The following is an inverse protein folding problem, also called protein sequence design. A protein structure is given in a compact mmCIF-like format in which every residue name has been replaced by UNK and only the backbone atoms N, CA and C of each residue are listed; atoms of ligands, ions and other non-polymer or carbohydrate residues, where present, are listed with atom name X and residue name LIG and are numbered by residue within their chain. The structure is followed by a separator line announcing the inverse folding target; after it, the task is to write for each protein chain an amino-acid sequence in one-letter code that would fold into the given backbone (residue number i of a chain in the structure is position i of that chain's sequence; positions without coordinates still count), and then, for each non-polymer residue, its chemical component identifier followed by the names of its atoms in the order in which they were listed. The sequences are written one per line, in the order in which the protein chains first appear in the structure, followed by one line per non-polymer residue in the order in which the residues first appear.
data_IF_118557154173
#
_entry.id   IF_118557154173
#
_cell.length_a   1.000
_cell.length_b   1.000
_cell.length_c   1.000
_cell.angle_alpha   90.00
_cell.angle_beta   90.00
_cell.angle_gamma   90.00
#
_symmetry.space_group_name_H-M   'P 1'
#
loop_
_entity.id
_entity.type
_entity.pdbx_description
1 polymer ?
#
# COMPACT_ATOMS: atom_id res chain seq x y z
N UNK A 1 -24.28 4.37 35.47
CA UNK A 1 -24.63 4.82 34.26
C UNK A 1 -23.13 5.85 34.43
N UNK A 2 -22.39 5.33 33.08
CA UNK A 2 -20.89 6.64 33.12
C UNK A 2 -21.76 7.77 32.46
N UNK A 3 -21.98 8.44 33.22
CA UNK A 3 -22.41 10.16 32.47
C UNK A 3 -21.30 10.83 31.15
N UNK A 4 -22.19 11.18 30.58
CA UNK A 4 -21.75 11.57 29.12
C UNK A 4 -21.64 13.25 29.35
N UNK A 5 -19.84 12.76 29.66
CA UNK A 5 -19.48 14.38 29.68
C UNK A 5 -19.27 14.93 27.98
N UNK A 6 -19.82 15.91 27.19
CA UNK A 6 -19.84 16.51 26.25
C UNK A 6 -18.75 17.51 26.41
N UNK A 7 -17.82 17.91 24.85
CA UNK A 7 -16.65 18.12 24.91
C UNK A 7 -16.61 18.73 23.77
N UNK A 8 -15.89 20.27 23.45
CA UNK A 8 -15.08 20.70 21.93
C UNK A 8 -14.48 19.26 21.86
N UNK A 9 -14.27 19.49 20.48
CA UNK A 9 -13.35 18.02 19.63
C UNK A 9 -12.61 18.53 20.00
N UNK A 10 -11.37 17.71 20.66
CA UNK A 10 -10.23 18.06 21.67
C UNK A 10 -8.72 18.23 20.84
N UNK A 11 -8.76 18.39 19.52
CA UNK A 11 -8.29 18.61 18.38
C UNK A 11 -7.81 20.40 17.92
N UNK A 12 -8.76 21.09 18.83
CA UNK A 12 -9.25 22.51 18.31
C UNK A 12 -8.64 22.81 20.05
N UNK A 13 -7.83 23.81 20.25
CA UNK A 13 -7.58 25.28 20.87
C UNK A 13 -8.48 25.71 20.72
N UNK A 14 -9.47 26.24 21.65
CA UNK A 14 -10.55 27.45 21.76
C UNK A 14 -9.93 28.69 22.36
N UNK A 15 -10.35 29.78 21.68
CA UNK A 15 -10.08 31.28 21.90
C UNK A 15 -11.56 32.05 22.07
N UNK A 16 -11.54 32.43 23.34
CA UNK A 16 -12.98 33.28 23.35
C UNK A 16 -12.52 34.77 23.18
N UNK A 17 -13.17 35.15 22.10
CA UNK A 17 -12.66 36.79 22.15
C UNK A 17 -14.39 37.51 22.39
N UNK A 18 -14.40 37.74 23.61
CA UNK A 18 -16.01 38.58 24.17
C UNK A 18 -16.00 39.85 22.73
N UNK A 19 -17.53 40.27 22.70
CA UNK A 19 -18.54 39.81 23.56
C UNK A 19 -19.41 38.40 22.56
N UNK A 20 -18.82 38.00 21.39
CA UNK A 20 -19.64 37.21 20.50
C UNK A 20 -18.80 36.17 19.68
N UNK A 21 -17.41 36.36 19.94
CA UNK A 21 -16.63 35.60 18.88
C UNK A 21 -16.15 34.07 19.79
N UNK A 22 -15.81 33.14 19.03
CA UNK A 22 -14.86 32.06 19.61
C UNK A 22 -14.60 31.64 18.35
N UNK A 23 -13.14 31.01 18.56
CA UNK A 23 -12.00 30.56 17.68
C UNK A 23 -11.90 28.94 18.08
N UNK A 24 -12.05 28.14 17.17
CA UNK A 24 -11.76 27.14 16.70
C UNK A 24 -10.31 26.43 16.69
N UNK A 25 -9.28 26.71 16.76
CA UNK A 25 -7.69 26.65 16.38
C UNK A 25 -6.93 25.23 16.39
N UNK A 26 -7.40 24.32 15.05
CA UNK A 26 -6.70 23.19 14.63
C UNK A 26 -5.62 23.83 13.95
N UNK A 27 -4.55 22.50 14.00
CA UNK A 27 -3.52 22.13 13.07
C UNK A 27 -3.87 22.09 11.68
N UNK A 28 -5.16 21.53 10.86
CA UNK A 28 -5.44 21.24 9.77
C UNK A 28 -6.59 22.07 9.21
N UNK A 29 -7.26 22.85 10.19
CA UNK A 29 -8.30 23.37 10.14
C UNK A 29 -8.61 24.67 11.33
N UNK A 30 -9.81 25.91 10.61
CA UNK A 30 -9.91 27.11 11.55
C UNK A 30 -11.22 27.00 11.41
N UNK A 31 -12.33 27.52 12.72
CA UNK A 31 -13.33 27.68 12.48
C UNK A 31 -13.50 29.07 13.41
N UNK A 32 -14.58 29.47 12.88
CA UNK A 32 -14.98 31.20 13.96
C UNK A 32 -16.58 30.72 14.28
N UNK A 33 -17.10 30.81 15.12
CA UNK A 33 -18.50 30.29 15.99
C UNK A 33 -19.26 32.12 16.21
N UNK A 34 -19.90 32.61 15.67
CA UNK A 34 -20.37 33.49 16.29
C UNK A 34 -21.90 33.71 16.97
N UNK A 35 -21.65 34.32 18.04
CA UNK A 35 -23.07 34.02 19.48
C UNK A 35 -22.70 33.90 20.67
N UNK A 36 -23.28 35.07 21.25
CA UNK A 36 -23.08 35.30 23.14
C UNK A 36 -23.07 33.86 23.77
N UNK A 37 -24.06 33.38 23.42
CA UNK A 37 -24.00 31.94 23.85
C UNK A 37 -22.85 31.10 23.82
N UNK A 38 -22.03 31.30 22.48
CA UNK A 38 -20.66 30.38 22.96
C UNK A 38 -19.75 30.70 23.39
N UNK A 39 -19.79 31.98 23.87
CA UNK A 39 -18.87 32.90 24.44
C UNK A 39 -19.05 32.30 25.98
N UNK A 40 -20.38 31.70 26.53
CA UNK A 40 -20.86 31.44 28.10
C UNK A 40 -21.29 30.11 28.37
N UNK A 41 -21.22 28.78 27.06
CA UNK A 41 -21.42 27.58 26.89
C UNK A 41 -20.03 26.91 26.83
N UNK A 42 -19.34 27.49 25.69
CA UNK A 42 -17.63 26.80 25.13
C UNK A 42 -16.75 26.65 26.26
N UNK A 43 -16.47 27.09 27.25
CA UNK A 43 -15.85 26.76 28.54
C UNK A 43 -16.49 25.73 29.18
N UNK A 44 -17.56 25.20 29.25
CA UNK A 44 -17.69 24.33 30.10
C UNK A 44 -17.97 23.13 29.14
N UNK A 45 -17.58 22.57 27.81
CA UNK A 45 -17.47 21.85 27.00
C UNK A 45 -16.06 21.39 27.30
N UNK A 46 -15.47 21.48 28.43
CA UNK A 46 -13.84 20.66 28.30
C UNK A 46 -13.91 19.22 28.58
N UNK A 47 -15.56 18.53 28.59
CA UNK A 47 -15.24 16.80 28.87
C UNK A 47 -14.78 16.70 30.21
N UNK A 48 -15.28 17.56 31.39
CA UNK A 48 -15.35 17.19 32.61
C UNK A 48 -16.92 17.61 33.19
N UNK A 49 -17.60 18.56 32.20
CA UNK A 49 -19.12 18.68 33.03
C UNK A 49 -20.08 17.57 31.90
N UNK A 50 -20.55 17.07 33.14
CA UNK A 50 -21.69 16.24 32.37
C UNK A 50 -23.10 17.39 31.91
N UNK A 51 -23.76 16.87 31.44
CA UNK A 51 -24.93 18.04 31.14
C UNK A 51 -25.70 18.44 32.26
N UNK A 52 -25.91 17.99 33.60
CA UNK A 52 -26.49 18.09 34.50
C UNK A 52 -25.80 19.59 35.44
N UNK A 53 -24.23 19.02 35.33
CA UNK A 53 -23.36 20.42 35.63
C UNK A 53 -23.37 21.13 34.68
N UNK A 54 -23.68 21.66 33.55
CA UNK A 54 -23.48 22.83 32.49
C UNK A 54 -24.99 23.20 32.77
N UNK A 55 -26.07 22.79 32.93
CA UNK A 55 -27.08 23.04 33.48
C UNK A 55 -27.10 24.37 34.52
N UNK A 56 -26.82 23.40 35.50
CA UNK A 56 -26.84 24.14 37.15
C UNK A 56 -25.64 25.31 37.03
N UNK A 57 -24.25 24.79 36.31
CA UNK A 57 -23.53 26.30 36.18
C UNK A 57 -24.19 27.36 35.65
N UNK A 58 -25.21 27.28 34.27
CA UNK A 58 -25.40 28.07 33.46
C UNK A 58 -26.77 28.95 34.40
N UNK A 59 -27.49 28.52 35.14
CA UNK A 59 -28.91 28.51 35.75
C UNK A 59 -29.08 29.95 36.44
N UNK A 60 -29.74 30.50 35.81
CA UNK A 60 -30.12 32.72 36.23
C UNK A 60 -29.57 32.95 35.06
N UNK A 61 -28.11 32.18 34.29
CA UNK A 61 -27.75 33.41 33.21
C UNK A 61 -28.07 32.94 31.59
N UNK A 62 -28.54 31.49 31.66
CA UNK A 62 -28.93 30.79 29.70
C UNK A 62 -30.23 30.09 30.30
N UNK A 63 -31.20 29.94 29.96
CA UNK A 63 -32.43 28.66 29.75
C UNK A 63 -31.71 27.94 29.22
N UNK A 64 -32.02 26.72 29.77
CA UNK A 64 -31.99 25.41 29.15
C UNK A 64 -32.08 24.90 27.49
N UNK A 65 -33.31 25.09 27.29
CA UNK A 65 -33.50 25.45 25.79
C UNK A 65 -32.62 25.89 25.04
N UNK A 66 -31.73 27.15 25.40
CA UNK A 66 -30.91 27.67 24.53
C UNK A 66 -29.60 26.91 24.31
N UNK A 67 -29.25 26.37 25.76
CA UNK A 67 -28.33 25.12 25.92
C UNK A 67 -28.17 24.36 24.95
N UNK A 68 -28.98 23.26 25.07
CA UNK A 68 -29.87 22.12 23.95
C UNK A 68 -29.57 22.64 22.87
N UNK A 69 -29.76 24.01 22.16
CA UNK A 69 -30.00 24.44 20.66
C UNK A 69 -28.76 24.38 20.41
N UNK A 70 -27.94 24.76 21.50
CA UNK A 70 -26.49 25.32 20.92
C UNK A 70 -25.44 24.10 21.07
N UNK A 71 -25.71 23.08 21.81
CA UNK A 71 -25.05 21.99 21.85
C UNK A 71 -25.87 20.72 20.44
N UNK A 72 -26.52 20.95 20.11
CA UNK A 72 -27.63 20.53 19.04
C UNK A 72 -26.89 21.12 17.73
N UNK A 73 -26.48 22.18 17.57
CA UNK A 73 -26.14 22.82 16.98
C UNK A 73 -24.29 22.86 16.60
N UNK A 74 -23.77 22.56 17.55
CA UNK A 74 -22.59 21.95 17.15
C UNK A 74 -22.12 20.96 17.09
N UNK A 75 -22.85 20.23 17.42
CA UNK A 75 -22.89 18.62 17.35
C UNK A 75 -23.55 18.13 15.77
N UNK A 76 -24.64 19.06 15.14
CA UNK A 76 -24.89 18.88 13.90
C UNK A 76 -23.70 19.49 12.61
N UNK A 77 -22.64 20.48 13.13
CA UNK A 77 -21.50 20.98 12.63
C UNK A 77 -20.40 20.04 12.89
N UNK A 78 -20.49 19.01 13.73
CA UNK A 78 -18.89 17.91 13.84
C UNK A 78 -18.14 18.81 14.73
N UNK A 79 -18.17 20.05 15.65
CA UNK A 79 -18.18 20.18 16.42
C UNK A 79 -17.84 19.50 18.03
N UNK A 80 -18.81 19.03 18.09
CA UNK A 80 -18.97 18.53 19.26
C UNK A 80 -18.49 17.05 19.54
N UNK A 81 -18.75 16.18 20.70
CA UNK A 81 -18.32 14.80 20.55
C UNK A 81 -18.57 14.63 22.08
N UNK A 82 -18.29 12.91 22.31
CA UNK A 82 -18.24 13.20 24.10
C UNK A 82 -16.53 12.57 24.00
N UNK A 83 -16.59 12.89 25.15
CA UNK A 83 -15.13 12.48 25.85
C UNK A 83 -15.39 11.11 26.66
N UNK A 84 -13.76 10.50 26.33
CA UNK A 84 -13.48 10.01 26.84
C UNK A 84 -12.47 9.23 27.41
N UNK A 85 -12.81 9.12 28.90
CA UNK A 85 -12.02 9.12 29.99
C UNK A 85 -10.82 8.26 30.33
N UNK A 86 -10.59 7.26 29.35
CA UNK A 86 -10.11 6.39 29.20
C UNK A 86 -8.46 6.39 28.41
N UNK A 87 -8.82 7.74 27.92
CA UNK A 87 -8.02 8.23 26.65
C UNK A 87 -7.21 9.55 27.61
N UNK A 88 -5.96 9.84 26.94
CA UNK A 88 -5.52 10.98 27.31
C UNK A 88 -6.14 12.04 26.53
N UNK A 89 -6.51 13.46 26.76
CA UNK A 89 -6.13 14.72 25.81
C UNK A 89 -5.76 14.35 24.57
N UNK A 90 -4.65 14.46 24.64
CA UNK A 90 -3.51 14.37 23.73
C UNK A 90 -4.08 12.96 22.26
N UNK A 91 -4.33 11.65 22.99
CA UNK A 91 -4.59 10.89 22.24
C UNK A 91 -6.21 10.64 21.31
N UNK A 92 -6.76 11.22 22.55
CA UNK A 92 -8.54 11.61 21.57
C UNK A 92 -8.20 12.93 20.89
N UNK A 93 -7.18 13.95 20.97
CA UNK A 93 -7.08 14.93 20.00
C UNK A 93 -6.57 14.59 18.44
N UNK A 94 -5.78 13.26 19.18
CA UNK A 94 -5.01 12.59 17.59
C UNK A 94 -6.07 11.57 16.66
N UNK A 95 -7.05 11.22 17.54
CA UNK A 95 -8.41 10.33 16.70
C UNK A 95 -9.51 11.67 16.33
N UNK A 96 -9.74 12.85 17.45
CA UNK A 96 -10.96 13.34 16.73
C UNK A 96 -10.37 14.33 15.36
N UNK A 97 -8.74 14.66 15.20
CA UNK A 97 -8.37 15.50 14.07
C UNK A 97 -8.69 14.30 12.81
N UNK A 98 -8.86 13.12 13.10
CA UNK A 98 -8.72 12.09 11.64
C UNK A 98 -10.77 12.10 11.99
N UNK A 99 -11.53 12.80 12.28
CA UNK A 99 -12.89 12.81 12.36
C UNK A 99 -13.53 11.58 13.29
N UNK A 100 -12.73 11.11 13.86
CA UNK A 100 -13.29 9.65 14.69
C UNK A 100 -13.72 10.31 16.20
N UNK A 101 -15.01 9.65 17.20
CA UNK A 101 -15.05 10.10 17.93
C UNK A 101 -14.52 9.36 19.32
N UNK A 102 -13.97 10.08 19.97
CA UNK A 102 -12.58 9.64 20.96
C UNK A 102 -13.32 8.31 21.82
N UNK A 103 -14.15 7.87 22.07
CA UNK A 103 -14.98 7.37 22.41
C UNK A 103 -15.49 5.40 21.58
N UNK A 104 -14.98 5.68 20.57
CA UNK A 104 -15.56 4.70 19.20
C UNK A 104 -13.72 4.36 19.29
N UNK A 105 -12.80 5.65 19.09
CA UNK A 105 -11.12 5.00 19.19
C UNK A 105 -10.76 3.93 20.53
N UNK A 106 -11.19 4.53 21.62
CA UNK A 106 -10.93 3.91 23.05
C UNK A 106 -11.68 2.81 22.71
N UNK A 107 -12.65 2.36 22.45
CA UNK A 107 -13.73 0.74 22.13
C UNK A 107 -12.66 0.25 21.08
N UNK A 108 -12.35 0.90 20.27
CA UNK A 108 -11.21 -0.02 18.87
C UNK A 108 -9.95 -0.73 19.52
N UNK A 109 -9.31 0.33 20.38
CA UNK A 109 -7.99 -0.16 21.14
C UNK A 109 -8.54 -1.36 21.71
N UNK A 110 -9.26 -1.00 22.87
CA UNK A 110 -9.16 -1.99 23.90
C UNK A 110 -9.78 -3.30 23.80
N UNK A 111 -10.95 -3.00 22.45
CA UNK A 111 -11.23 -4.56 22.12
C UNK A 111 -10.47 -5.29 21.71
N UNK A 112 -9.71 -4.75 20.66
CA UNK A 112 -8.92 -5.66 19.46
C UNK A 112 -7.80 -5.65 20.18
N UNK A 113 -7.23 -7.36 19.63
CA UNK A 113 -6.04 -7.71 19.97
C UNK A 113 -4.88 -8.49 18.69
N UNK A 114 -3.79 -7.74 18.84
CA UNK A 114 -2.82 -7.57 17.48
C UNK A 114 -1.59 -8.79 18.00
N UNK A 115 -1.23 -10.03 16.92
CA UNK A 115 -0.76 -10.93 17.21
C UNK A 115 0.45 -11.23 16.46
N UNK A 116 1.82 -10.84 16.45
CA UNK A 116 3.00 -10.55 16.32
C UNK A 116 4.27 -11.51 16.36
N UNK A 117 4.79 -11.85 14.80
CA UNK A 117 5.55 -12.52 14.31
C UNK A 117 6.60 -12.19 13.55
N UNK A 118 8.04 -12.81 13.67
CA UNK A 118 9.39 -12.23 12.73
C UNK A 118 9.58 -13.20 12.27
N UNK A 119 10.11 -13.11 10.56
CA UNK A 119 10.70 -13.74 10.08
C UNK A 119 12.05 -13.16 9.49
N UNK A 120 13.25 -13.91 9.06
CA UNK A 120 14.06 -13.85 8.81
C UNK A 120 14.81 -13.45 10.03
N UNK A 121 15.79 -12.07 9.80
CA UNK A 121 16.74 -11.89 10.64
C UNK A 121 16.46 -10.91 11.43
N UNK A 122 15.26 -10.91 12.18
CA UNK A 122 14.43 -9.87 13.07
C UNK A 122 14.84 -10.59 14.54
N UNK A 123 15.33 -9.80 15.36
CA UNK A 123 15.49 -10.32 16.59
C UNK A 123 14.08 -10.52 17.53
N UNK A 124 14.55 -11.01 18.85
CA UNK A 124 13.15 -10.78 19.62
C UNK A 124 13.37 -9.56 20.02
N UNK A 125 14.21 -8.67 20.71
CA UNK A 125 14.46 -7.80 20.89
C UNK A 125 13.40 -6.85 20.17
N UNK A 126 13.64 -6.99 18.85
CA UNK A 126 12.84 -6.00 17.90
C UNK A 126 11.34 -6.07 18.14
N UNK A 127 10.77 -7.24 18.00
CA UNK A 127 9.51 -7.79 18.91
C UNK A 127 8.97 -6.87 20.16
N UNK A 128 9.68 -7.26 21.13
CA UNK A 128 9.62 -6.18 22.16
C UNK A 128 9.24 -4.58 21.99
N UNK A 129 10.08 -4.16 21.39
CA UNK A 129 10.18 -2.63 21.42
C UNK A 129 8.78 -2.45 20.92
N UNK A 130 8.34 -2.76 19.48
CA UNK A 130 7.21 -2.98 19.03
C UNK A 130 5.95 -3.67 20.29
N UNK A 131 6.09 -4.43 20.57
CA UNK A 131 5.01 -4.56 21.26
C UNK A 131 4.86 -3.35 22.46
N UNK A 132 5.77 -3.08 22.95
CA UNK A 132 5.84 -1.67 24.08
C UNK A 132 5.25 -0.49 23.30
N UNK A 133 5.81 -0.16 21.81
CA UNK A 133 4.95 1.06 20.97
C UNK A 133 3.64 0.34 20.77
N UNK A 134 3.04 -0.13 20.77
CA UNK A 134 2.07 -0.82 20.64
C UNK A 134 1.07 -0.39 21.48
N UNK A 135 1.63 -0.80 23.33
CA UNK A 135 0.91 -0.53 23.83
C UNK A 135 0.77 0.69 24.53
N UNK A 136 1.81 1.65 24.16
CA UNK A 136 2.13 2.89 24.40
C UNK A 136 0.78 3.76 23.75
N UNK A 137 0.32 2.61 22.51
CA UNK A 137 -0.59 4.08 21.61
C UNK A 137 -2.14 3.04 21.89
N UNK A 138 -1.95 2.55 22.86
CA UNK A 138 -3.21 1.31 23.38
C UNK A 138 -3.80 0.29 22.96
N UNK A 139 -2.98 -0.44 22.25
CA UNK A 139 -3.00 -1.03 21.29
C UNK A 139 -2.87 -3.26 21.65
N UNK A 140 -3.57 -3.43 22.55
CA UNK A 140 -3.40 -4.70 23.12
C UNK A 140 -2.35 -6.01 22.07
N UNK A 141 -1.44 -6.35 23.04
CA UNK A 141 -1.15 -7.20 21.97
C UNK A 141 -1.04 -8.80 22.73
N UNK A 142 -1.50 -10.02 21.46
CA UNK A 142 -1.67 -11.54 22.41
C UNK A 142 -0.44 -12.22 22.01
N UNK A 143 0.20 -12.66 23.45
CA UNK A 143 1.14 -14.13 22.77
C UNK A 143 0.72 -15.36 22.88
N UNK A 144 0.68 -15.80 21.92
CA UNK A 144 0.61 -17.53 21.75
C UNK A 144 0.66 -18.18 22.80
N UNK A 145 -0.37 -18.78 23.52
CA UNK A 145 -0.33 -19.47 25.06
C UNK A 145 -0.85 -21.05 24.07
N UNK A 146 0.16 -21.73 24.77
CA UNK A 146 -0.14 -23.21 24.56
C UNK A 146 -0.64 -23.72 23.14
N UNK A 147 0.00 -23.42 22.12
CA UNK A 147 -0.04 -23.93 20.64
C UNK A 147 -1.58 -23.71 19.90
N UNK A 148 -2.13 -22.64 20.32
CA UNK A 148 -3.34 -22.29 20.06
C UNK A 148 -2.93 -20.58 19.89
N UNK A 149 -3.34 -20.60 18.26
CA UNK A 149 -3.21 -18.82 18.35
C UNK A 149 -4.49 -18.42 18.53
N UNK A 150 -4.63 -17.03 19.46
CA UNK A 150 -5.84 -16.37 20.22
C UNK A 150 -6.39 -15.98 18.79
N UNK A 151 -7.65 -15.51 18.77
CA UNK A 151 -8.33 -14.64 17.52
C UNK A 151 -7.94 -13.01 17.81
N UNK A 152 -6.62 -12.34 16.91
CA UNK A 152 -6.39 -11.40 16.73
C UNK A 152 -7.06 -10.63 15.49
N UNK A 153 -7.43 -9.29 15.56
CA UNK A 153 -7.70 -8.96 15.19
C UNK A 153 -6.78 -8.23 13.61
N UNK A 154 -5.53 -8.38 13.94
CA UNK A 154 -4.65 -8.29 13.03
C UNK A 154 -3.13 -9.31 13.42
N UNK A 155 -2.52 -9.72 12.44
CA UNK A 155 -1.30 -10.60 12.34
C UNK A 155 -0.35 -9.42 12.15
N UNK A 156 0.79 -8.93 12.51
CA UNK A 156 1.77 -7.62 12.17
C UNK A 156 3.44 -8.70 11.91
N UNK A 157 3.46 -8.88 10.86
CA UNK A 157 4.38 -9.67 10.60
C UNK A 157 6.10 -8.76 10.40
N UNK A 158 6.68 -8.70 11.11
CA UNK A 158 8.55 -7.55 11.19
C UNK A 158 8.98 -9.16 10.39
N UNK A 159 9.72 -8.30 9.39
CA UNK A 159 10.88 -8.87 8.46
C UNK A 159 11.85 -8.25 8.18
N UNK A 160 13.13 -8.37 7.46
CA UNK A 160 14.51 -7.83 6.55
C UNK A 160 14.55 -8.15 5.71
N UNK A 161 13.25 -8.76 4.69
CA UNK A 161 13.22 -8.82 3.12
C UNK A 161 11.68 -9.15 3.12
N UNK A 162 10.89 -8.48 1.91
CA UNK A 162 9.63 -9.26 1.85
C UNK A 162 9.36 -10.33 0.84
N UNK A 163 10.70 -10.87 0.38
CA UNK A 163 11.15 -12.16 -0.42
C UNK A 163 10.95 -13.22 0.41
N UNK A 164 11.21 -13.47 1.71
CA UNK A 164 11.35 -14.61 3.02
C UNK A 164 10.42 -15.15 2.59
N UNK A 165 10.97 -16.44 2.28
CA UNK A 165 10.39 -17.72 2.24
C UNK A 165 9.12 -18.23 2.77
N UNK A 166 9.92 -17.66 4.13
CA UNK A 166 8.46 -18.31 5.04
C UNK A 166 7.12 -17.72 5.10
N UNK A 167 7.45 -16.17 4.70
CA UNK A 167 6.41 -15.52 4.47
C UNK A 167 4.98 -16.18 3.34
N UNK A 168 5.48 -16.80 2.50
CA UNK A 168 4.62 -17.89 1.68
C UNK A 168 3.10 -18.78 2.62
N UNK A 169 3.94 -19.01 3.63
CA UNK A 169 3.09 -20.58 4.63
C UNK A 169 2.68 -19.20 5.36
N UNK A 170 2.69 -18.49 5.91
CA UNK A 170 2.23 -16.96 6.61
C UNK A 170 0.94 -16.54 5.62
N UNK A 171 1.14 -16.39 3.96
CA UNK A 171 0.01 -15.81 3.19
C UNK A 171 -1.15 -16.95 2.82
N UNK A 172 -0.72 -18.42 2.93
CA UNK A 172 -1.27 -19.22 2.72
C UNK A 172 -2.31 -19.75 4.04
N UNK A 173 -1.84 -19.22 5.25
CA UNK A 173 -2.63 -19.67 6.60
C UNK A 173 -3.67 -18.36 6.58
N UNK A 174 -3.02 -17.48 6.50
CA UNK A 174 -3.68 -16.13 6.97
C UNK A 174 -5.12 -15.90 5.57
N UNK A 175 -4.66 -16.91 4.47
CA UNK A 175 -5.74 -16.84 3.56
C UNK A 175 -6.96 -17.95 3.90
N UNK A 176 -6.50 -19.38 3.86
CA UNK A 176 -7.49 -19.92 4.53
C UNK A 176 -8.36 -19.91 5.62
N UNK A 177 -8.00 -18.77 6.73
CA UNK A 177 -8.36 -18.29 7.76
C UNK A 177 -9.03 -17.10 7.97
N UNK A 178 -8.75 -16.17 6.41
CA UNK A 178 -9.49 -14.91 6.12
C UNK A 178 -8.84 -14.02 7.69
N UNK A 179 -7.40 -14.46 7.72
CA UNK A 179 -6.81 -13.58 8.87
C UNK A 179 -6.53 -12.01 7.86
N UNK A 180 -6.58 -10.89 8.74
CA UNK A 180 -6.13 -9.58 8.26
C UNK A 180 -4.13 -9.77 8.61
N UNK A 181 -3.57 -9.13 7.98
CA UNK A 181 -2.41 -9.57 8.16
C UNK A 181 -1.12 -8.40 7.56
N UNK A 182 0.08 -7.39 8.19
CA UNK A 182 0.30 -6.73 8.11
C UNK A 182 1.84 -7.22 8.08
N UNK A 183 3.06 -6.66 6.47
CA UNK A 183 3.79 -6.58 6.70
C UNK A 183 4.61 -5.34 6.78
N UNK A 184 5.53 -5.34 7.58
CA UNK A 184 6.73 -4.17 7.98
C UNK A 184 8.28 -4.81 8.04
N UNK A 185 9.54 -3.77 7.61
CA UNK A 185 10.52 -4.11 7.59
C UNK A 185 11.16 -2.43 8.47
N UNK A 186 11.21 -3.14 9.74
CA UNK A 186 11.64 -1.59 10.04
C UNK A 186 13.35 -1.96 10.56
N UNK A 187 14.23 -2.61 9.66
CA UNK A 187 15.86 -2.76 9.29
C UNK A 187 16.03 -1.99 7.82
N UNK A 188 17.08 -1.71 7.84
CA UNK A 188 17.14 -0.94 6.71
C UNK A 188 17.54 0.18 6.61
N UNK A 189 18.07 1.15 5.51
CA UNK A 189 18.14 2.43 5.37
C UNK A 189 16.58 2.90 4.62
N UNK A 190 16.40 2.00 4.84
CA UNK A 190 14.61 2.51 3.81
C UNK A 190 13.68 1.76 4.25
N UNK A 191 12.91 2.15 5.51
CA UNK A 191 11.49 1.82 6.17
C UNK A 191 10.59 1.12 5.35
N UNK A 192 10.29 0.23 4.89
CA UNK A 192 9.01 -0.35 4.60
C UNK A 192 7.74 -0.60 5.08
N UNK A 193 6.64 -0.24 5.43
CA UNK A 193 5.25 -0.42 6.02
C UNK A 193 4.07 -1.21 5.23
N UNK A 194 3.25 -1.96 5.57
CA UNK A 194 2.36 -2.29 5.13
C UNK A 194 3.17 -3.03 3.55
N UNK A 195 2.20 -4.13 3.33
CA UNK A 195 0.26 -3.79 3.24
C UNK A 195 -0.08 -4.44 4.16
N UNK A 196 -0.95 -4.13 4.06
CA UNK A 196 -2.27 -4.73 4.89
C UNK A 196 -2.92 -5.74 4.18
N UNK A 197 -2.47 -6.89 4.14
CA UNK A 197 -3.18 -8.04 3.64
C UNK A 197 -4.49 -8.18 4.02
N UNK A 198 -5.87 -7.81 3.52
CA UNK A 198 -7.34 -8.62 3.92
C UNK A 198 -7.58 -9.56 2.64
N UNK A 199 -7.42 -10.61 3.06
CA UNK A 199 -7.72 -11.56 2.14
C UNK A 199 -9.49 -11.22 1.56
N UNK A 200 -9.68 -11.55 0.32
CA UNK A 200 -10.59 -10.86 -0.65
C UNK A 200 -10.92 -9.63 -0.69
N UNK A 201 -10.35 -8.78 -0.16
CA UNK A 201 -10.36 -7.69 -0.79
C UNK A 201 -9.21 -6.98 -1.38
N UNK A 202 -8.10 -7.07 -0.93
CA UNK A 202 -6.84 -6.65 -1.26
C UNK A 202 -6.14 -7.87 -2.06
N UNK A 203 -4.88 -7.61 -2.87
CA UNK A 203 -3.83 -8.50 -3.27
C UNK A 203 -3.60 -9.25 -2.59
N UNK A 204 -2.71 -10.49 -2.48
CA UNK A 204 -1.99 -11.39 -1.75
C UNK A 204 -0.34 -10.94 -1.49
N UNK A 205 0.40 -11.65 -0.59
CA UNK A 205 1.39 -11.56 -0.68
C UNK A 205 2.04 -12.19 -1.74
N UNK A 206 1.47 -13.32 -2.67
CA UNK A 206 1.90 -13.69 -3.86
C UNK A 206 1.92 -12.84 -5.55
N UNK A 207 0.88 -11.52 -4.72
CA UNK A 207 0.49 -10.13 -5.99
C UNK A 207 1.24 -9.56 -5.72
N UNK A 208 2.47 -9.50 -4.90
CA UNK A 208 3.07 -8.89 -4.07
C UNK A 208 4.43 -9.12 -4.88
N UNK A 209 4.79 -10.37 -4.03
CA UNK A 209 6.29 -11.02 -4.65
C UNK A 209 6.50 -11.46 -6.43
N UNK A 210 5.54 -11.42 -7.35
CA UNK A 210 5.51 -11.58 -8.45
C UNK A 210 6.06 -9.99 -8.63
N UNK A 211 6.16 -8.98 -8.05
CA UNK A 211 6.06 -7.45 -8.90
C UNK A 211 7.88 -7.40 -8.33
N UNK A 212 8.06 -7.61 -6.98
CA UNK A 212 8.83 -7.80 -6.49
C UNK A 212 10.39 -8.13 -6.87
N UNK A 213 10.02 -9.28 -7.22
CA UNK A 213 11.01 -10.32 -8.37
C UNK A 213 11.34 -9.71 -9.41
N UNK A 214 10.13 -9.40 -10.03
CA UNK A 214 10.78 -8.50 -11.50
C UNK A 214 11.27 -7.48 -11.63
N UNK A 215 11.06 -6.58 -10.41
CA UNK A 215 11.65 -5.07 -9.69
C UNK A 215 13.38 -5.61 -9.41
N UNK A 216 13.67 -6.53 -8.60
CA UNK A 216 14.71 -7.23 -8.14
C UNK A 216 15.52 -8.47 -9.33
N UNK A 217 16.11 -8.00 -10.60
CA UNK A 217 16.07 -8.38 -11.74
C UNK A 217 17.63 -8.91 -11.00
N UNK A 218 18.57 -8.40 -10.60
CA UNK A 218 19.83 -8.33 -10.33
C UNK A 218 20.17 -9.70 -9.11
N UNK A 219 19.04 -9.31 -8.22
CA UNK A 219 19.16 -10.26 -6.86
C UNK A 219 17.93 -11.28 -7.81
N UNK A 220 17.46 -11.59 -8.29
CA UNK A 220 16.77 -12.86 -9.23
C UNK A 220 17.70 -13.66 -10.21
N UNK A 221 19.45 -13.00 -10.37
CA UNK A 221 19.39 -13.58 -11.40
C UNK A 221 20.23 -14.04 -10.65
N UNK A 222 21.29 -13.26 -9.65
CA UNK A 222 22.05 -13.81 -8.87
C UNK A 222 21.51 -15.20 -7.83
N UNK A 223 20.45 -15.70 -7.22
CA UNK A 223 19.84 -16.71 -6.59
C UNK A 223 19.48 -17.84 -8.11
N UNK A 224 19.43 -17.21 -9.20
CA UNK A 224 19.59 -18.40 -10.19
C UNK A 224 21.10 -18.95 -10.47
N UNK A 225 21.86 -17.96 -10.71
CA UNK A 225 23.49 -18.26 -10.94
C UNK A 225 23.63 -19.36 -9.53
N UNK A 226 23.23 -18.87 -8.58
CA UNK A 226 23.35 -19.78 -7.65
C UNK A 226 22.87 -21.03 -7.81
N UNK A 227 21.84 -21.30 -7.74
CA UNK A 227 21.04 -22.15 -7.90
C UNK A 227 21.93 -23.25 -8.53
N UNK A 228 22.26 -23.07 -10.13
CA UNK A 228 22.73 -23.64 -10.71
C UNK A 228 23.98 -23.78 -10.74
N UNK A 229 24.61 -22.88 -9.65
CA UNK A 229 26.30 -23.38 -8.97
C UNK A 229 25.53 -25.08 -8.33
N UNK A 230 25.06 -24.93 -6.98
CA UNK A 230 24.52 -25.97 -5.97
C UNK A 230 23.88 -27.57 -7.00
N UNK A 231 23.05 -27.08 -8.06
CA UNK A 231 22.74 -28.30 -8.77
C UNK A 231 24.10 -29.18 -9.54
N UNK A 232 24.86 -28.45 -9.67
CA UNK A 232 26.07 -28.68 -10.91
C UNK A 232 26.61 -29.16 -9.71
N UNK A 233 27.07 -29.19 -8.60
CA UNK A 233 28.16 -29.34 -7.20
C UNK A 233 27.05 -30.27 -6.36
N UNK A 234 27.30 -32.06 -6.45
CA UNK A 234 26.00 -32.97 -6.03
C UNK A 234 26.65 -32.81 -4.41
N UNK A 235 26.57 -31.52 -3.77
CA UNK A 235 26.40 -31.58 -2.32
C UNK A 235 25.20 -31.14 -2.30
N UNK A 236 24.43 -32.11 -1.55
CA UNK A 236 23.25 -32.59 -0.96
C UNK A 236 23.59 -31.93 0.38
N UNK A 237 23.88 -30.98 0.69
CA UNK A 237 23.54 -30.43 2.01
C UNK A 237 22.28 -29.59 2.48
N UNK A 238 21.51 -30.40 2.82
CA UNK A 238 20.51 -30.22 3.34
C UNK A 238 20.20 -28.86 3.71
N UNK A 239 19.18 -28.25 3.29
CA UNK A 239 18.72 -26.93 4.08
C UNK A 239 18.09 -26.04 3.58
N UNK A 240 19.04 -24.69 2.77
CA UNK A 240 19.24 -23.69 2.51
C UNK A 240 18.49 -23.83 1.29
N UNK A 241 17.22 -23.72 0.64
CA UNK A 241 16.80 -23.09 -0.37
C UNK A 241 16.85 -21.32 0.10
N UNK A 242 18.08 -21.08 -0.44
CA UNK A 242 18.05 -19.22 -0.55
C UNK A 242 17.39 -18.82 -1.35
N UNK A 243 15.92 -18.41 -0.84
CA UNK A 243 15.20 -17.75 -1.24
C UNK A 243 14.70 -16.12 -1.33
N UNK A 244 15.73 -15.83 -0.46
CA UNK A 244 15.74 -14.60 -1.01
C UNK A 244 17.77 -14.03 -0.23
N UNK A 245 17.82 -12.79 -1.13
CA UNK A 245 19.25 -11.85 -0.23
C UNK A 245 18.72 -11.10 0.54
N UNK A 246 18.86 -10.86 1.56
CA UNK A 246 18.74 -9.48 2.26
C UNK A 246 19.40 -8.72 2.57
N UNK A 247 19.48 -7.24 2.33
CA UNK A 247 20.07 -6.44 1.72
C UNK A 247 20.18 -5.66 3.33
N UNK A 248 19.13 -5.75 3.83
CA UNK A 248 18.85 -4.60 4.79
C UNK A 248 20.18 -4.76 6.12
N UNK A 249 21.00 -4.08 6.06
CA UNK A 249 22.61 -4.05 6.86
C UNK A 249 22.73 -2.78 7.80
N UNK A 250 22.14 -1.58 6.94
CA UNK A 250 22.38 -0.08 7.86
C UNK A 250 20.74 -0.03 8.49
N UNK A 251 21.07 -0.11 10.09
CA UNK A 251 20.16 0.16 10.78
C UNK A 251 20.95 0.73 11.99
N UNK A 252 20.46 1.91 12.31
CA UNK A 252 20.61 2.60 13.69
C UNK A 252 19.46 2.32 14.21
N UNK A 253 19.83 2.54 16.12
CA UNK A 253 18.56 1.93 17.16
C UNK A 253 17.45 3.89 16.95
N UNK A 254 17.56 4.61 16.86
CA UNK A 254 17.31 5.72 16.28
C UNK A 254 15.69 5.07 14.79
N UNK A 255 16.51 5.14 13.66
CA UNK A 255 16.23 4.35 12.74
C UNK A 255 15.08 3.25 12.74
N UNK A 256 15.49 2.38 13.35
CA UNK A 256 14.65 1.06 14.43
C UNK A 256 13.72 1.50 14.51
N UNK A 257 13.78 2.52 16.27
CA UNK A 257 12.22 2.75 16.98
C UNK A 257 11.45 3.94 15.76
N UNK A 258 12.08 4.81 14.63
CA UNK A 258 11.13 5.42 14.05
C UNK A 258 10.20 4.55 13.16
N UNK A 259 11.09 3.38 12.53
CA UNK A 259 9.91 2.55 11.74
C UNK A 259 8.85 1.88 12.58
N UNK A 260 9.69 1.28 13.63
CA UNK A 260 8.42 0.60 15.27
C UNK A 260 7.22 1.44 15.49
N UNK A 261 7.52 2.54 15.75
CA UNK A 261 6.38 3.90 16.45
C UNK A 261 5.54 4.07 15.46
N UNK A 262 6.00 4.63 13.70
CA UNK A 262 5.56 4.46 12.83
C UNK A 262 4.85 3.37 11.93
N UNK A 263 4.66 2.13 12.48
CA UNK A 263 4.44 0.81 12.15
C UNK A 263 3.16 0.93 13.38
N UNK A 264 3.41 1.11 14.69
CA UNK A 264 2.81 0.99 15.69
C UNK A 264 1.37 2.09 15.42
N UNK A 265 1.67 3.24 15.06
CA UNK A 265 0.56 4.61 14.69
C UNK A 265 -0.53 3.67 13.54
N UNK A 266 0.36 3.51 12.31
CA UNK A 266 -0.64 2.95 11.12
C UNK A 266 -1.52 1.49 11.30
N UNK A 267 -0.80 0.65 12.61
CA UNK A 267 -1.62 -0.62 12.94
C UNK A 267 -2.45 0.08 13.81
N UNK A 268 -2.57 1.24 14.95
CA UNK A 268 -3.96 1.42 15.63
C UNK A 268 -4.59 2.10 14.76
N UNK A 269 -4.34 2.71 13.61
CA UNK A 269 -5.42 3.63 12.66
C UNK A 269 -5.93 2.43 11.97
N UNK A 270 -5.85 1.42 11.88
CA UNK A 270 -5.85 0.00 11.12
C UNK A 270 -7.16 -0.48 12.15
N UNK A 271 -7.18 -0.93 12.94
CA UNK A 271 -7.59 -1.28 14.34
C UNK A 271 -8.62 -0.20 14.76
N UNK A 272 -8.73 0.57 14.77
CA UNK A 272 -9.83 2.05 15.03
C UNK A 272 -10.32 1.90 13.92
N UNK A 273 -10.08 1.73 12.49
CA UNK A 273 -10.60 1.92 11.52
C UNK A 273 -11.63 0.78 11.25
N UNK A 274 -11.43 -0.04 11.21
CA UNK A 274 -12.08 -1.60 11.44
C UNK A 274 -13.39 -1.20 11.87
N UNK A 275 -13.10 -0.71 13.49
CA UNK A 275 -14.41 0.09 14.38
C UNK A 275 -15.66 1.03 13.70
N UNK A 276 -14.91 1.75 12.83
CA UNK A 276 -15.60 2.67 12.60
C UNK A 276 -16.83 1.71 11.39
N UNK A 277 -15.90 0.91 10.82
CA UNK A 277 -16.11 0.34 9.88
C UNK A 277 -17.69 -0.53 10.25
N UNK A 278 -17.77 -0.92 11.59
CA UNK A 278 -18.67 -1.74 12.10
C UNK A 278 -20.00 -0.57 12.51
N UNK A 279 -19.92 0.68 12.57
CA UNK A 279 -20.62 1.77 12.80
C UNK A 279 -21.73 2.29 11.58
N UNK A 280 -21.34 1.54 10.00
CA UNK A 280 -21.51 1.69 8.99
C UNK A 280 -21.12 3.15 8.52
N UNK A 281 -20.46 3.74 9.58
CA UNK A 281 -19.72 4.97 8.83
C UNK A 281 -18.41 4.87 8.15
N UNK A 282 -18.38 6.29 6.92
CA UNK A 282 -17.65 5.68 6.00
C UNK A 282 -16.28 6.38 6.75
N UNK A 283 -15.12 5.34 6.35
CA UNK A 283 -14.19 5.69 7.03
C UNK A 283 -13.02 7.19 6.19
N UNK A 284 -13.02 8.47 7.14
CA UNK A 284 -12.66 9.50 6.32
C UNK A 284 -10.56 9.51 6.06
N UNK A 285 -10.15 8.71 6.78
CA UNK A 285 -8.75 8.30 6.76
C UNK A 285 -8.12 7.15 6.03
N UNK A 286 -6.71 7.66 5.34
CA UNK A 286 -5.86 6.23 4.83
C UNK A 286 -6.01 5.39 5.84
N UNK A 287 -5.55 4.15 5.50
CA UNK A 287 -5.15 3.11 6.22
C UNK A 287 -4.06 2.43 4.95
N UNK A 288 -2.96 0.99 5.75
CA UNK A 288 -2.38 0.63 4.58
C UNK A 288 -2.74 -0.74 4.03
N UNK A 289 -4.04 -0.83 4.06
CA UNK A 289 -4.84 -1.56 2.90
C UNK A 289 -4.34 -1.87 1.95
N UNK A 290 -3.94 -2.89 1.17
CA UNK A 290 -3.38 -3.23 -0.02
C UNK A 290 -2.13 -1.60 -0.58
N UNK A 291 -1.59 -1.29 0.39
CA UNK A 291 -0.50 0.17 0.08
C UNK A 291 0.78 -0.50 0.91
N UNK A 292 1.84 0.14 0.52
CA UNK A 292 3.31 0.20 0.69
C UNK A 292 4.03 1.50 1.27
N UNK A 293 3.83 1.70 2.24
CA UNK A 293 4.79 2.86 2.45
C UNK A 293 6.18 2.70 2.66
N UNK A 294 6.99 3.34 1.45
CA UNK A 294 8.54 3.35 1.51
C UNK A 294 9.00 4.52 2.55
N UNK A 295 10.10 4.61 3.76
CA UNK A 295 10.56 5.89 4.20
C UNK A 295 12.52 5.91 3.69
N UNK A 296 13.09 6.41 3.12
CA UNK A 296 13.94 6.45 2.87
C UNK A 296 14.82 7.39 3.70
N UNK A 297 15.66 7.01 4.58
CA UNK A 297 15.84 7.89 5.69
C UNK A 297 17.25 8.54 4.85
N UNK A 298 17.92 8.15 4.30
CA UNK A 298 18.99 8.95 3.64
C UNK A 298 19.15 10.19 2.56
N UNK A 299 17.19 9.86 1.84
CA UNK A 299 16.38 11.40 1.42
C UNK A 299 15.84 11.94 1.70
N UNK A 300 15.43 11.22 2.61
CA UNK A 300 14.26 11.53 3.50
C UNK A 300 12.92 11.71 2.44
N UNK A 301 13.03 11.00 1.83
CA UNK A 301 11.44 10.60 0.79
C UNK A 301 11.20 9.71 1.05
N UNK A 302 9.57 9.99 1.21
CA UNK A 302 8.26 8.86 1.61
C UNK A 302 7.63 9.03 0.38
N UNK A 303 7.08 7.35 0.19
CA UNK A 303 6.37 7.13 -0.98
C UNK A 303 5.31 6.00 -0.56
N UNK A 304 4.12 6.15 -1.51
CA UNK A 304 3.42 5.39 -1.48
C UNK A 304 3.19 4.65 -2.52
N UNK A 305 3.09 2.97 -2.49
CA UNK A 305 2.71 2.21 -3.63
C UNK A 305 1.97 1.28 -3.38
N UNK A 306 1.11 1.37 -4.53
CA UNK A 306 0.01 0.38 -3.76
C UNK A 306 -0.08 -0.97 -4.69
N UNK A 307 -0.71 -1.83 -4.19
CA UNK A 307 -0.90 -3.62 -4.23
C UNK A 307 -1.86 -3.95 -5.18
N UNK A 308 -1.53 -4.20 -6.78
CA UNK A 308 -2.61 -4.56 -7.38
C UNK A 308 -2.70 -5.68 -7.17
N UNK A 309 -4.16 -6.21 -6.81
CA UNK A 309 -4.88 -7.42 -6.53
C UNK A 309 -4.64 -8.28 -8.28
N UNK A 310 -4.13 -9.38 -8.15
CA UNK A 310 -3.88 -9.94 -9.71
C UNK A 310 -4.73 -11.08 -9.67
N UNK A 311 -5.83 -10.52 -10.81
CA UNK A 311 -6.91 -11.64 -11.07
C UNK A 311 -6.33 -13.21 -11.90
N UNK A 312 -5.56 -13.59 -11.88
CA UNK A 312 -4.72 -14.31 -12.45
C UNK A 312 -3.91 -15.19 -11.30
N UNK A 313 -3.82 -14.16 -10.51
CA UNK A 313 -2.87 -14.67 -9.26
C UNK A 313 -2.86 -16.23 -8.98
N UNK A 314 -1.95 -17.06 -9.05
CA UNK A 314 -2.38 -18.55 -8.65
C UNK A 314 -2.78 -18.72 -6.96
N UNK A 315 -2.49 -17.91 -6.11
CA UNK A 315 -2.74 -18.01 -4.66
C UNK A 315 -4.18 -18.05 -4.65
N UNK A 316 -4.44 -16.41 -5.00
CA UNK A 316 -6.10 -15.23 -4.42
C UNK A 316 -6.80 -15.43 -5.87
N UNK A 317 -6.42 -16.29 -6.85
CA UNK A 317 -6.69 -15.29 -7.81
C UNK A 317 -6.93 -17.08 -9.00
N UNK A 318 -7.75 -16.38 -10.16
CA UNK A 318 -7.92 -17.52 -11.25
C UNK A 318 -6.60 -17.65 -12.11
N UNK A 319 -6.00 -18.96 -11.52
CA UNK A 319 -4.75 -18.90 -12.60
C UNK A 319 -5.03 -19.39 -13.94
N UNK A 320 -5.78 -19.94 -14.47
CA UNK A 320 -7.00 -20.36 -15.93
C UNK A 320 -7.20 -18.91 -16.74
N UNK A 321 -7.28 -17.65 -16.10
CA UNK A 321 -8.06 -16.85 -16.75
C UNK A 321 -7.50 -16.38 -17.90
N UNK A 322 -5.73 -16.21 -18.62
CA UNK A 322 -5.34 -16.00 -19.70
C UNK A 322 -5.46 -17.29 -20.47
N UNK A 323 -5.37 -18.47 -19.76
CA UNK A 323 -5.30 -20.24 -20.73
C UNK A 323 -6.91 -19.43 -21.22
N UNK A 324 -8.08 -19.80 -20.51
CA UNK A 324 -9.00 -19.61 -21.43
C UNK A 324 -9.45 -18.31 -22.35
N UNK A 325 -9.01 -17.48 -21.88
CA UNK A 325 -9.04 -16.12 -22.47
C UNK A 325 -8.47 -16.71 -24.09
N UNK A 326 -7.40 -17.19 -24.16
CA UNK A 326 -6.79 -16.86 -25.15
C UNK A 326 -7.05 -18.40 -26.17
N UNK A 327 -8.16 -19.29 -25.75
CA UNK A 327 -8.58 -19.71 -26.49
C UNK A 327 -10.42 -18.89 -26.89
N UNK A 328 -10.66 -18.17 -26.68
CA UNK A 328 -11.85 -17.19 -26.76
C UNK A 328 -12.31 -16.15 -28.32
N UNK A 329 -12.63 -15.92 -29.00
CA UNK A 329 -12.47 -15.36 -30.62
C UNK A 329 -12.19 -13.89 -29.82
N UNK A 330 -11.55 -13.34 -30.62
CA UNK A 330 -11.17 -11.83 -30.46
C UNK A 330 -12.33 -11.09 -30.98
N UNK A 331 -13.00 -10.28 -29.72
CA UNK A 331 -13.45 -9.20 -30.31
C UNK A 331 -13.27 -7.62 -30.25
N UNK A 332 -13.98 -7.43 -31.43
CA UNK A 332 -12.88 -6.35 -32.26
C UNK A 332 -14.23 -5.41 -31.90
N UNK A 333 -14.17 -3.91 -31.58
CA UNK A 333 -15.52 -2.78 -31.46
C UNK A 333 -14.72 -1.64 -31.93
N UNK A 334 -15.93 -0.97 -32.80
CA UNK A 334 -15.41 0.22 -33.15
C UNK A 334 -14.97 1.85 -32.16
N UNK A 335 -13.73 2.01 -32.61
CA UNK A 335 -13.34 2.89 -31.47
C UNK A 335 -12.80 4.30 -32.25
N UNK A 336 -13.40 5.37 -31.84
CA UNK A 336 -13.37 6.80 -32.41
C UNK A 336 -12.13 7.49 -32.40
N UNK A 337 -11.41 8.18 -33.37
CA UNK A 337 -10.71 8.75 -33.10
C UNK A 337 -10.88 10.12 -32.20
N UNK A 338 -10.83 10.30 -30.86
CA UNK A 338 -10.56 11.17 -30.53
C UNK A 338 -9.50 12.30 -30.65
N UNK A 339 -8.54 11.58 -30.60
CA UNK A 339 -7.24 12.35 -30.59
C UNK A 339 -6.48 12.26 -32.19
N UNK A 340 -6.24 13.33 -32.63
CA UNK A 340 -6.26 13.31 -34.17
C UNK A 340 -4.26 13.91 -34.48
N UNK A 341 -4.00 14.72 -32.98
CA UNK A 341 -2.76 15.74 -32.89
C UNK A 341 -1.38 14.65 -32.69
N UNK A 342 -0.23 15.53 -32.96
CA UNK A 342 0.97 14.94 -32.61
C UNK A 342 1.19 13.73 -33.78
N UNK A 343 0.55 13.95 -34.80
CA UNK A 343 1.07 12.34 -36.25
C UNK A 343 0.56 11.16 -36.15
N UNK A 344 -0.19 11.42 -34.66
CA UNK A 344 -1.05 9.93 -34.43
C UNK A 344 -2.73 10.23 -34.62
N UNK A 345 -3.23 8.87 -34.10
CA UNK A 345 -4.78 8.54 -34.21
C UNK A 345 -5.17 7.70 -33.27
N UNK A 346 -5.66 8.62 -31.74
CA UNK A 346 -5.77 7.64 -30.61
C UNK A 346 -7.43 7.88 -30.14
N UNK A 347 -8.48 6.72 -29.44
CA UNK A 347 -8.98 6.77 -28.98
C UNK A 347 -8.91 8.03 -28.09
N UNK A 348 -8.24 8.16 -27.21
CA UNK A 348 -7.55 8.74 -25.46
C UNK A 348 -6.61 9.84 -25.57
N UNK A 349 -6.84 10.60 -24.99
CA UNK A 349 -5.02 11.33 -24.92
C UNK A 349 -3.95 11.05 -24.50
N UNK A 350 -2.66 11.56 -24.24
CA UNK A 350 -1.47 10.68 -23.59
C UNK A 350 -1.36 11.31 -22.20
N UNK A 351 -2.15 12.13 -21.61
CA UNK A 351 -1.66 12.67 -20.86
C UNK A 351 -3.16 11.31 -19.72
N UNK A 352 -4.45 11.71 -20.18
CA UNK A 352 -5.69 10.55 -19.45
C UNK A 352 -4.49 9.06 -19.85
N UNK A 353 -4.00 8.97 -20.95
CA UNK A 353 -3.49 7.18 -20.78
C UNK A 353 -2.61 7.25 -19.85
N UNK A 354 -1.12 7.72 -19.44
CA UNK A 354 -0.92 7.76 -17.77
C UNK A 354 -1.39 8.08 -16.84
N UNK A 355 -2.62 9.40 -16.68
CA UNK A 355 -3.25 9.20 -15.47
C UNK A 355 -3.51 7.63 -15.10
N UNK A 356 -4.46 7.40 -16.35
CA UNK A 356 -5.38 5.99 -15.86
C UNK A 356 -4.67 5.11 -15.49
N UNK A 357 -3.28 4.73 -15.96
CA UNK A 357 -1.88 3.62 -15.63
C UNK A 357 -0.86 3.96 -14.49
N UNK A 358 -0.87 5.44 -14.37
CA UNK A 358 0.33 6.18 -13.79
C UNK A 358 0.36 5.30 -11.81
N UNK A 359 -0.68 4.37 -11.62
CA UNK A 359 -0.38 3.41 -10.50
C UNK A 359 0.31 2.17 -11.30
N UNK A 360 1.03 2.19 -12.02
CA UNK A 360 1.58 1.10 -12.76
C UNK A 360 3.01 1.72 -12.59
N UNK A 361 3.63 2.42 -11.75
CA UNK A 361 4.77 3.35 -12.18
C UNK A 361 5.28 3.00 -10.36
N UNK A 362 5.97 2.45 -10.06
CA UNK A 362 6.73 1.76 -9.29
C UNK A 362 8.01 0.70 -9.12
N UNK A 363 8.86 0.93 -8.44
CA UNK A 363 10.10 0.18 -8.45
C UNK A 363 9.60 -1.11 -7.16
N UNK A 364 8.34 -1.11 -6.38
CA UNK A 364 8.05 -2.18 -6.16
C UNK A 364 7.02 -2.73 -6.14
N UNK A 365 5.74 -2.14 -6.54
CA UNK A 365 4.49 -2.99 -7.00
C UNK A 365 4.00 -2.48 -8.54
N UNK A 366 5.09 -1.95 -8.62
CA UNK A 366 4.23 -1.29 -10.63
C UNK A 366 5.58 -2.32 -11.49
N UNK A 367 5.21 -2.56 -12.88
CA UNK A 367 5.97 -3.11 -13.84
C UNK A 367 6.55 -2.31 -14.25
N UNK A 368 6.08 -0.62 -14.09
CA UNK A 368 7.24 0.44 -14.59
C UNK A 368 7.85 0.85 -13.44
N UNK A 369 9.19 0.73 -13.60
CA UNK A 369 9.92 0.94 -12.19
C UNK A 369 10.50 2.30 -11.99
N UNK A 370 10.65 3.09 -13.25
CA UNK A 370 10.86 4.74 -13.21
C UNK A 370 10.21 5.38 -14.74
N UNK A 371 10.04 6.54 -14.68
CA UNK A 371 9.61 7.40 -16.08
C UNK A 371 10.57 8.55 -15.95
N UNK A 372 11.20 8.97 -16.72
CA UNK A 372 11.91 9.88 -16.89
C UNK A 372 12.48 10.74 -17.83
N UNK A 373 11.95 12.25 -17.56
CA UNK A 373 12.55 12.88 -18.99
C UNK A 373 14.28 13.11 -19.14
N UNK A 374 14.64 12.77 -20.20
CA UNK A 374 15.94 12.69 -20.57
C UNK A 374 16.53 14.07 -21.09
N UNK A 375 15.80 14.54 -22.13
CA UNK A 375 15.70 15.95 -22.52
C UNK A 375 15.72 16.64 -21.98
N UNK A 376 16.48 18.03 -22.26
CA UNK A 376 16.28 19.41 -21.38
C UNK A 376 14.75 19.72 -21.42
N UNK A 377 14.10 20.00 -20.54
CA UNK A 377 13.06 20.23 -20.25
C UNK A 377 12.83 21.72 -21.00
N UNK A 378 13.90 22.66 -20.94
CA UNK A 378 14.01 24.08 -21.82
C UNK A 378 13.99 23.90 -23.46
N UNK A 379 13.95 22.94 -23.99
CA UNK A 379 13.99 22.58 -24.89
C UNK A 379 12.74 21.97 -25.52
N UNK A 380 11.82 23.16 -26.47
CA UNK A 380 10.57 22.93 -26.97
C UNK A 380 10.39 21.86 -28.12
N UNK A 381 11.44 21.30 -28.36
CA UNK A 381 11.54 20.39 -29.80
C UNK A 381 11.82 18.74 -29.85
N UNK A 382 12.75 19.21 -28.51
CA UNK A 382 13.07 17.52 -28.08
C UNK A 382 12.18 16.93 -27.29
N UNK A 383 11.64 15.93 -26.99
CA UNK A 383 10.91 15.18 -25.51
C UNK A 383 11.35 13.54 -26.02
N UNK A 384 12.10 13.52 -24.98
CA UNK A 384 12.37 12.30 -24.68
C UNK A 384 12.44 11.49 -23.35
N UNK A 385 11.56 9.93 -23.13
CA UNK A 385 11.82 10.06 -21.92
C UNK A 385 12.49 8.25 -22.18
N UNK A 386 12.89 7.89 -20.81
CA UNK A 386 13.19 6.34 -20.62
C UNK A 386 12.44 6.15 -19.45
N UNK A 387 11.95 4.86 -19.55
CA UNK A 387 11.09 3.95 -18.93
C UNK A 387 11.61 2.89 -18.25
N UNK A 388 12.10 2.76 -17.42
CA UNK A 388 12.67 1.02 -16.68
C UNK A 388 11.37 0.06 -16.45
N UNK A 389 12.16 -1.34 -16.53
CA UNK A 389 11.48 -2.56 -16.38
C UNK A 389 12.00 -3.70 -16.29
N UNK A 390 11.36 -4.45 -16.32
CA UNK A 390 12.28 -6.00 -16.40
C UNK A 390 12.21 -6.29 -17.64
N UNK A 391 13.08 -7.14 -18.07
CA UNK A 391 13.60 -7.57 -19.69
C UNK A 391 13.33 -9.59 -18.80
N UNK A 392 13.30 -9.94 -17.66
CA UNK A 392 12.99 -11.05 -17.23
C UNK A 392 14.28 -11.65 -17.15
N UNK A 393 14.77 -12.76 -17.18
CA UNK A 393 15.52 -13.95 -16.69
C UNK A 393 17.10 -14.04 -17.11
N UNK A 394 17.66 -13.42 -16.74
CA UNK A 394 19.63 -13.59 -17.17
C UNK A 394 19.99 -14.28 -16.04
N UNK A 395 20.79 -15.55 -16.82
CA UNK A 395 21.20 -16.71 -15.71
C UNK A 395 23.12 -16.63 -15.63
N UNK A 396 23.30 -15.68 -16.52
CA UNK A 396 24.65 -15.35 -16.59
C UNK A 396 25.07 -13.29 -16.47
N UNK A 397 26.21 -13.33 -15.81
CA UNK A 397 26.60 -11.57 -16.01
C UNK A 397 26.14 -11.19 -17.52
N UNK A 398 26.88 -12.03 -18.58
CA UNK A 398 26.55 -11.49 -19.95
C UNK A 398 25.45 -10.77 -19.91
N UNK A 399 23.99 -11.92 -19.77
CA UNK A 399 22.79 -11.51 -19.81
C UNK A 399 22.72 -10.34 -19.02
N UNK A 400 23.06 -10.34 -17.85
CA UNK A 400 22.36 -9.57 -16.63
C UNK A 400 22.35 -7.86 -17.75
N UNK A 401 24.00 -8.00 -17.96
CA UNK A 401 24.26 -6.61 -18.03
C UNK A 401 23.78 -6.29 -19.63
N UNK A 402 23.44 -7.68 -20.81
CA UNK A 402 22.60 -6.70 -21.72
C UNK A 402 21.09 -6.40 -21.41
N UNK A 403 20.48 -7.17 -20.49
CA UNK A 403 19.16 -7.04 -19.84
C UNK A 403 18.72 -5.61 -19.23
N UNK A 404 19.88 -5.32 -18.25
CA UNK A 404 20.21 -3.70 -17.62
C UNK A 404 20.30 -2.60 -18.68
N UNK A 405 20.96 -2.97 -19.90
CA UNK A 405 20.90 -1.88 -21.05
C UNK A 405 20.12 -1.66 -21.54
N UNK A 406 18.87 -2.12 -21.90
CA UNK A 406 17.99 -1.75 -23.13
C UNK A 406 16.63 -1.49 -21.71
N UNK A 407 16.28 -0.34 -22.41
CA UNK A 407 15.06 0.05 -21.69
C UNK A 407 14.47 0.74 -22.60
N UNK A 408 13.01 0.81 -21.90
CA UNK A 408 11.64 1.39 -23.06
C UNK A 408 12.12 3.11 -22.91
N UNK A 409 11.70 3.31 -23.82
CA UNK A 409 11.85 4.97 -24.46
C UNK A 409 10.73 5.66 -25.33
N UNK A 410 10.82 6.72 -24.63
CA UNK A 410 9.53 7.46 -24.78
C UNK A 410 10.16 8.87 -26.25
N UNK A 411 9.11 8.63 -27.09
CA UNK A 411 9.28 9.59 -28.32
C UNK A 411 8.28 10.50 -28.11
N UNK A 412 8.32 11.46 -29.25
CA UNK A 412 6.90 12.34 -28.43
C UNK A 412 6.93 13.90 -29.94
N UNK A 413 6.51 14.73 -30.67
CA UNK A 413 6.46 16.04 -30.81
C UNK A 413 5.74 16.29 -29.70
N UNK A 414 5.35 16.25 -28.53
CA UNK A 414 5.09 16.75 -27.38
C UNK A 414 5.51 15.76 -25.92
N UNK A 415 6.00 16.88 -25.08
CA UNK A 415 6.47 16.10 -23.75
C UNK A 415 5.21 14.80 -23.38
N UNK A 416 4.11 15.01 -23.41
CA UNK A 416 3.23 14.20 -22.84
C UNK A 416 2.77 13.19 -23.87
N UNK A 417 2.96 13.13 -25.50
CA UNK A 417 2.77 12.05 -26.03
C UNK A 417 4.20 11.49 -25.46
N UNK A 418 5.62 12.05 -25.78
CA UNK A 418 6.64 11.32 -25.22
C UNK A 418 6.82 10.30 -24.27
N UNK A 419 6.19 11.35 -23.01
CA UNK A 419 5.60 10.33 -21.62
C UNK A 419 4.76 8.99 -22.02
N UNK A 420 3.57 9.37 -22.58
CA UNK A 420 2.96 8.56 -22.90
C UNK A 420 3.32 7.24 -23.99
N UNK A 421 4.38 7.44 -24.69
CA UNK A 421 4.92 6.91 -25.41
C UNK A 421 5.97 5.33 -24.75
N UNK A 422 6.80 6.21 -23.78
CA UNK A 422 7.93 5.79 -22.93
C UNK A 422 7.29 4.83 -21.77
N UNK A 423 5.89 5.03 -21.24
CA UNK A 423 5.14 4.22 -20.31
C UNK A 423 4.49 2.99 -21.06
N UNK A 424 3.65 3.26 -22.27
CA UNK A 424 2.99 2.50 -22.87
C UNK A 424 4.12 1.51 -23.70
N UNK A 425 5.64 1.67 -23.90
CA UNK A 425 6.20 1.02 -24.39
C UNK A 425 6.74 -0.27 -23.46
N UNK A 426 6.90 0.47 -22.26
CA UNK A 426 7.52 -0.30 -21.07
C UNK A 426 6.64 -1.20 -20.31
N UNK A 427 4.92 -0.99 -20.47
CA UNK A 427 4.21 -1.95 -20.32
C UNK A 427 4.01 -2.84 -21.50
N UNK A 428 4.37 -2.32 -22.92
CA UNK A 428 4.30 -3.42 -23.81
C UNK A 428 5.40 -4.37 -23.89
N UNK A 429 6.25 -4.19 -23.30
CA UNK A 429 7.39 -5.18 -23.06
C UNK A 429 7.82 -6.15 -21.98
N UNK A 430 6.78 -5.53 -20.42
CA UNK A 430 6.61 -6.44 -19.42
C UNK A 430 5.25 -7.35 -19.85
N UNK A 431 4.35 -6.87 -20.39
CA UNK A 431 3.09 -7.72 -21.23
C UNK A 431 3.52 -8.73 -22.07
N UNK A 432 4.37 -8.99 -23.27
CA UNK A 432 4.95 -10.11 -24.01
C UNK A 432 5.84 -10.93 -22.88
N UNK A 433 6.49 -10.69 -21.14
CA UNK A 433 7.14 -11.56 -20.54
C UNK A 433 5.81 -12.87 -20.60
N UNK A 434 6.73 -14.36 -20.50
CA UNK A 434 6.28 -15.26 -20.13
C UNK A 434 6.52 -15.61 -18.88
N UNK A 435 5.27 -15.64 -18.24
CA UNK A 435 4.81 -15.89 -16.90
C UNK A 435 4.50 -17.38 -16.37
N UNK A 436 3.98 -18.12 -17.14
CA UNK A 436 3.61 -19.35 -17.01
C UNK A 436 2.35 -19.66 -17.45
N UNK A 437 1.30 -18.54 -16.92
CA UNK A 437 -0.27 -18.93 -17.64
C UNK A 437 -0.82 -18.34 -18.85
N UNK A 438 0.26 -18.05 -19.65
CA UNK A 438 -0.41 -17.93 -21.17
C UNK A 438 -1.05 -19.45 -21.62
N UNK A 439 -2.32 -18.98 -22.64
CA UNK A 439 -2.63 -20.31 -23.78
C UNK A 439 -1.77 -21.07 -24.06
N UNK A 440 -1.72 -22.07 -23.57
CA UNK A 440 -1.00 -22.81 -24.22
C UNK A 440 -1.52 -24.32 -24.81
N UNK A 441 -1.09 -25.41 -25.49
CA UNK A 441 -1.68 -26.91 -25.63
C UNK A 441 -0.35 -27.62 -26.02
N UNK A 442 -0.35 -28.77 -25.44
CA UNK A 442 0.83 -29.78 -25.70
C UNK A 442 0.31 -30.22 -27.27
N UNK A 443 0.74 -30.38 -28.50
CA UNK A 443 0.66 -31.34 -29.49
C UNK A 443 1.87 -31.14 -30.25
N UNK A 444 1.71 -31.89 -31.58
CA UNK A 444 2.89 -31.66 -32.37
C UNK A 444 2.21 -31.09 -33.76
N UNK A 445 3.18 -30.31 -34.66
CA UNK A 445 2.61 -30.05 -35.61
C UNK A 445 1.11 -31.08 -36.80
N UNK A 446 2.11 -32.12 -36.80
CA UNK A 446 0.81 -33.15 -37.58
C UNK A 446 -0.44 -33.44 -36.75
N UNK A 447 -0.81 -33.09 -35.62
CA UNK A 447 -1.84 -32.92 -34.81
C UNK A 447 -2.13 -31.94 -34.84
N UNK A 448 -1.61 -30.94 -35.38
CA UNK A 448 -2.61 -29.42 -35.06
C UNK A 448 -3.35 -29.26 -36.43
N UNK A 449 -2.56 -30.13 -37.23
CA UNK A 449 -2.64 -30.03 -38.82
C UNK A 449 -2.84 -28.46 -39.18
N UNK A 450 -3.96 -28.40 -40.47
CA UNK A 450 -3.60 -26.63 -41.19
C UNK A 450 -3.81 -25.95 -40.11
N UNK A 451 -4.12 -25.87 -38.55
CA UNK A 451 -3.98 -24.73 -38.02
C UNK A 451 -2.82 -24.58 -37.23
N UNK A 452 -1.57 -25.27 -37.63
CA UNK A 452 -0.12 -24.56 -37.15
C UNK A 452 0.55 -23.99 -37.74
N UNK A 453 1.11 -23.08 -37.49
CA UNK A 453 2.08 -22.29 -37.69
C UNK A 453 3.70 -22.45 -38.08
N UNK A 454 4.57 -23.08 -39.23
CA UNK A 454 5.81 -23.62 -38.72
C UNK A 454 6.24 -22.26 -38.47
N UNK A 455 7.91 -21.96 -37.44
CA UNK A 455 8.27 -21.35 -37.09
C UNK A 455 8.88 -21.06 -37.90
N UNK A 456 9.59 -21.43 -39.17
CA UNK A 456 10.04 -20.94 -39.78
C UNK A 456 9.61 -20.13 -40.91
N UNK A 457 8.33 -20.03 -41.14
CA UNK A 457 7.37 -19.34 -41.78
C UNK A 457 7.44 -17.59 -41.32
N UNK A 458 7.88 -17.64 -39.64
CA UNK A 458 7.96 -16.32 -39.04
C UNK A 458 9.51 -16.01 -38.86
N UNK A 459 10.54 -17.27 -38.84
CA UNK A 459 11.62 -16.84 -38.69
C UNK A 459 12.67 -16.03 -39.83
N UNK A 460 12.30 -17.27 -41.22
CA UNK A 460 12.65 -16.73 -42.59
C UNK A 460 14.31 -16.90 -42.00
N UNK A 461 15.11 -17.58 -41.49
CA UNK A 461 16.34 -17.89 -41.37
C UNK A 461 15.99 -18.87 -42.49
N UNK A 462 17.32 -18.62 -43.61
CA UNK A 462 17.56 -19.59 -44.99
C UNK A 462 18.61 -20.49 -44.71
N UNK A 463 18.61 -21.51 -45.29
CA UNK A 463 19.40 -22.96 -45.26
C UNK A 463 20.86 -22.68 -44.57
N UNK A 464 21.38 -21.93 -45.04
CA UNK A 464 22.68 -21.61 -45.29
C UNK A 464 23.32 -21.42 -43.59
N UNK A 465 21.98 -20.17 -43.39
CA UNK A 465 22.43 -19.43 -41.55
C UNK A 465 22.19 -20.76 -40.58
N UNK A 466 20.83 -21.94 -41.11
CA UNK A 466 21.16 -23.26 -39.87
C UNK A 466 22.02 -23.87 -40.13
N UNK A 467 22.64 -23.87 -41.14
CA UNK A 467 24.37 -25.16 -41.35
C UNK A 467 25.23 -24.52 -40.76
N UNK A 468 25.16 -23.42 -40.56
CA UNK A 468 26.54 -22.31 -39.89
C UNK A 468 26.06 -22.20 -38.90
N UNK A 469 24.82 -22.29 -37.56
CA UNK A 469 24.70 -21.97 -36.48
C UNK A 469 25.83 -22.65 -35.41
N UNK A 470 26.51 -21.90 -34.81
CA UNK A 470 27.22 -21.69 -33.84
C UNK A 470 26.68 -22.40 -32.60
#
# INVERSE_FOLDING_TARGET
MIKKCPQIQPHYSIQIIEPKHVYLLGEQSTHALTGQLYCQILPLLDGQHDLDAIYHKLDGLVLPEHIDYVLDRLKEKGYLTQAAPELSPEVAAFWSALEVAPTIAARGLGEQQVAIATVGNIGNLTKVSLTEALRETGVNSTQPQNGKSPTAALQVVLTDDYLQPQLSEINQNCLSTNQPWILVKPVGNILWLGPIFVPSATGCWNCLTQRLRGNQEIETSLLRQKQKQADNVSIKSRGDVVGCLPKARATLPSTLQMGLQFAATEIAKWVVGQKVKETEESLSFPTLEGKIITFNLHHLELKTHALPHRPQCPTCGNIKLLHDRGFQAVTLKSQPKHFTRDGGHRAVTPEQTVQKYEHLISPLTGIVTELVRISDPGNPLVHTYRAGHSFGSATSLRGLRHALRHKSSGKGKSDSQSRASGFCEAVERYSGIYQGDEPRINSTIAELGGKAIHPEQCLLFSDRQYHNRE
#
